data_IF_038132108046
#
_entry.id   IF_038132108046
#
_cell.length_a   1.000
_cell.length_b   1.000
_cell.length_c   1.000
_cell.angle_alpha   90.00
_cell.angle_beta   90.00
_cell.angle_gamma   90.00
#
_symmetry.space_group_name_H-M   'P 1'
#
loop_
_entity.id
_entity.type
_entity.pdbx_description
1 polymer ?
#
# COMPACT_ATOMS: atom_id res chain seq x y z
N UNK A 1 0.42 -12.96 -0.45
CA UNK A 1 1.38 -12.14 -0.15
C UNK A 1 0.99 -11.11 0.96
N UNK A 2 -0.32 -10.31 -0.27
CA UNK A 2 -1.07 -9.11 0.68
C UNK A 2 -1.51 -9.30 2.01
N UNK A 3 -2.93 -10.69 1.81
CA UNK A 3 -3.50 -11.21 2.62
C UNK A 3 -2.64 -11.62 4.00
N UNK A 4 -1.66 -12.03 3.74
CA UNK A 4 -0.94 -12.44 4.98
C UNK A 4 -0.48 -10.94 5.94
N UNK A 5 -0.12 -9.78 5.48
CA UNK A 5 -0.14 -8.66 5.96
C UNK A 5 -1.68 -8.41 6.67
N UNK A 6 -2.27 -8.58 5.80
CA UNK A 6 -3.95 -8.38 6.45
C UNK A 6 -3.93 -9.01 8.12
N UNK A 7 -3.66 -10.32 7.76
CA UNK A 7 -3.59 -11.06 9.43
C UNK A 7 -2.35 -10.41 10.03
N UNK A 8 -1.11 -10.82 9.86
CA UNK A 8 -0.28 -9.86 11.14
C UNK A 8 -0.79 -8.52 11.55
N UNK A 9 -1.66 -7.73 10.86
CA UNK A 9 -1.67 -6.66 11.35
C UNK A 9 -2.99 -6.36 12.65
N UNK A 10 -3.57 -7.86 12.27
CA UNK A 10 -4.81 -7.58 13.10
C UNK A 10 -4.73 -7.48 14.79
N UNK A 11 -3.89 -8.27 15.09
CA UNK A 11 -3.19 -7.93 16.63
C UNK A 11 -3.05 -6.55 17.06
N UNK A 12 -2.10 -5.54 15.81
CA UNK A 12 -2.00 -4.62 16.17
C UNK A 12 -3.11 -3.71 16.34
N UNK A 13 -4.18 -3.66 15.43
CA UNK A 13 -5.19 -3.27 15.12
C UNK A 13 -6.33 -3.28 16.32
N UNK A 14 -6.64 -4.55 16.68
CA UNK A 14 -7.15 -4.91 17.93
C UNK A 14 -6.74 -3.96 19.37
N UNK A 15 -4.81 -4.14 18.87
CA UNK A 15 -3.93 -3.48 20.11
C UNK A 15 -4.47 -2.28 20.54
N UNK A 16 -4.52 -1.30 19.12
CA UNK A 16 -4.25 0.41 19.59
C UNK A 16 -5.59 1.04 19.39
N UNK A 17 -6.95 -0.03 18.48
CA UNK A 17 -8.25 0.28 18.91
C UNK A 17 -8.52 0.83 19.72
N UNK A 18 -8.58 -0.35 20.99
CA UNK A 18 -8.87 -0.45 22.62
C UNK A 18 -8.25 0.77 22.86
N UNK A 19 -7.02 1.09 22.81
CA UNK A 19 -6.04 2.34 23.32
C UNK A 19 -6.64 3.80 22.36
N UNK A 20 -6.65 3.73 21.52
CA UNK A 20 -6.62 5.16 21.25
C UNK A 20 -8.09 5.50 20.47
N UNK A 21 -8.96 4.60 19.64
CA UNK A 21 -10.14 4.90 19.56
C UNK A 21 -11.42 5.92 20.46
N UNK A 22 -11.71 6.70 20.03
CA UNK A 22 -13.17 7.34 20.98
C UNK A 22 -14.54 6.17 20.56
N UNK A 23 -15.33 5.74 21.46
CA UNK A 23 -16.34 4.93 21.24
C UNK A 23 -17.34 5.73 21.62
N UNK A 24 -17.38 6.57 21.45
CA UNK A 24 -18.95 7.43 21.83
C UNK A 24 -19.76 7.52 21.03
N UNK A 25 -19.76 7.02 19.81
CA UNK A 25 -20.66 7.05 18.84
C UNK A 25 -21.68 6.35 18.54
N UNK A 26 -22.80 6.15 18.22
CA UNK A 26 -23.61 4.89 17.74
C UNK A 26 -23.32 4.66 16.46
N UNK A 27 -22.60 5.19 15.39
CA UNK A 27 -22.28 4.65 13.96
C UNK A 27 -20.88 5.17 13.74
N UNK A 28 -20.58 4.52 13.24
CA UNK A 28 -19.11 4.11 12.24
C UNK A 28 -19.01 4.32 10.94
N UNK A 29 -18.42 5.20 10.22
CA UNK A 29 -17.88 5.32 8.93
C UNK A 29 -16.35 4.93 9.01
N UNK A 30 -16.53 3.85 7.96
CA UNK A 30 -15.00 3.52 7.76
C UNK A 30 -14.68 3.67 6.32
N UNK A 31 -13.35 3.81 6.16
CA UNK A 31 -13.10 3.94 4.53
C UNK A 31 -11.54 2.70 4.12
N UNK A 32 -11.90 1.98 3.34
CA UNK A 32 -11.00 1.04 2.55
C UNK A 32 -10.49 1.96 1.27
N UNK A 33 -9.31 2.80 1.08
CA UNK A 33 -8.65 3.42 0.46
C UNK A 33 -7.36 2.75 -0.46
N UNK A 34 -7.98 1.88 -1.74
CA UNK A 34 -7.39 0.62 -2.59
C UNK A 34 -7.55 0.03 -2.11
N UNK A 35 -8.91 -0.38 -2.39
CA UNK A 35 -9.51 -1.73 -2.22
C UNK A 35 -9.24 -2.77 -3.03
N UNK A 36 -9.31 -2.52 -4.19
CA UNK A 36 -8.99 -3.50 -5.09
C UNK A 36 -10.85 -4.37 -5.28
N UNK A 37 -10.47 -5.30 -5.62
CA UNK A 37 -11.78 -6.08 -5.73
C UNK A 37 -11.97 -7.44 -4.89
N UNK A 38 -11.35 -7.72 -3.66
CA UNK A 38 -11.28 -8.37 -2.76
C UNK A 38 -10.54 -9.68 -3.22
N UNK A 39 -10.62 -10.81 -2.18
CA UNK A 39 -11.24 -10.99 -0.76
C UNK A 39 -10.03 -10.30 0.36
N UNK A 40 -9.07 -9.18 -0.05
CA UNK A 40 -8.42 -8.75 1.32
C UNK A 40 -8.96 -7.58 1.42
N UNK A 41 -9.79 -6.72 1.33
CA UNK A 41 -10.56 -5.51 1.76
C UNK A 41 -11.63 -5.54 2.87
N UNK A 42 -12.35 -7.57 2.35
CA UNK A 42 -13.91 -7.50 3.49
C UNK A 42 -12.72 -7.82 4.57
N UNK A 43 -11.37 -8.90 4.53
CA UNK A 43 -10.84 -9.21 5.63
C UNK A 43 -10.49 -8.12 6.68
N UNK A 44 -10.10 -7.37 5.87
CA UNK A 44 -9.13 -6.15 6.58
C UNK A 44 -10.43 -5.13 7.39
N UNK A 45 -11.39 -4.85 6.84
CA UNK A 45 -12.63 -4.13 7.19
C UNK A 45 -13.27 -4.83 8.45
N UNK A 46 -14.04 -5.91 8.12
CA UNK A 46 -14.41 -7.24 8.75
C UNK A 46 -13.59 -6.97 10.59
N UNK A 47 -11.77 -7.13 10.57
CA UNK A 47 -10.74 -7.20 11.62
C UNK A 47 -11.35 -5.61 12.01
N UNK A 48 -11.29 -4.57 11.47
CA UNK A 48 -11.10 -3.01 11.77
C UNK A 48 -12.72 -3.00 12.62
N UNK A 49 -14.02 -3.75 11.87
CA UNK A 49 -15.10 -3.56 12.85
C UNK A 49 -15.07 -4.73 14.00
N UNK A 50 -14.72 -5.52 14.25
CA UNK A 50 -14.48 -6.75 15.12
C UNK A 50 -13.57 -6.18 16.48
N UNK A 51 -12.74 -5.66 15.64
CA UNK A 51 -11.77 -4.66 16.84
C UNK A 51 -12.77 -3.38 17.69
N UNK A 52 -13.92 -2.41 16.73
CA UNK A 52 -14.45 -1.26 17.29
C UNK A 52 -15.47 -1.91 18.24
N UNK A 53 -16.25 -3.36 18.02
CA UNK A 53 -17.30 -4.14 18.27
C UNK A 53 -16.89 -4.94 19.99
N UNK A 54 -15.36 -5.54 19.72
CA UNK A 54 -14.56 -5.53 21.11
C UNK A 54 -14.89 -4.32 22.14
N UNK A 55 -14.28 -3.40 21.63
CA UNK A 55 -14.04 -1.94 22.00
C UNK A 55 -15.40 -1.42 22.96
N UNK A 56 -16.68 -1.40 22.32
CA UNK A 56 -17.82 -1.08 22.72
C UNK A 56 -18.23 -1.97 24.00
N UNK A 57 -18.19 -3.24 23.56
CA UNK A 57 -18.60 -4.21 24.81
C UNK A 57 -17.87 -4.59 25.82
N UNK A 58 -16.19 -4.08 26.00
CA UNK A 58 -15.75 -3.59 27.14
C UNK A 58 -15.03 -2.40 27.38
N UNK A 59 -15.95 -1.57 27.29
CA UNK A 59 -15.54 -0.36 27.90
C UNK A 59 -14.40 0.06 28.69
N UNK A 60 -13.20 1.15 28.22
CA UNK A 60 -12.26 0.78 30.00
C UNK A 60 -13.06 2.10 30.80
N UNK A 61 -12.40 2.13 32.18
CA UNK A 61 -12.94 2.94 32.91
C UNK A 61 -13.17 4.51 32.55
N UNK A 62 -12.70 5.12 31.24
CA UNK A 62 -13.01 6.24 30.92
C UNK A 62 -14.00 6.47 30.57
N UNK A 63 -15.02 5.65 29.92
CA UNK A 63 -16.10 5.74 28.83
C UNK A 63 -17.43 5.52 29.57
N UNK A 64 -17.11 5.10 31.08
CA UNK A 64 -18.53 4.74 31.93
C UNK A 64 -19.31 5.82 31.87
N UNK A 65 -19.45 7.05 31.68
CA UNK A 65 -20.45 8.10 32.12
C UNK A 65 -21.01 8.28 30.87
N UNK A 66 -21.31 7.93 29.74
CA UNK A 66 -21.91 7.65 28.50
C UNK A 66 -23.13 7.26 28.59
N UNK A 67 -24.56 7.70 28.66
CA UNK A 67 -25.96 6.80 28.97
C UNK A 67 -26.43 6.13 27.30
N UNK A 68 -25.81 6.68 26.16
CA UNK A 68 -25.79 5.92 25.09
C UNK A 68 -25.55 4.71 24.67
N UNK A 69 -24.94 3.78 25.64
CA UNK A 69 -24.41 2.64 25.39
C UNK A 69 -25.58 1.34 25.26
N UNK A 70 -27.13 1.93 24.50
CA UNK A 70 -27.77 0.51 24.66
C UNK A 70 -28.21 0.34 23.84
N UNK A 71 -27.65 0.70 22.64
CA UNK A 71 -27.78 0.18 20.71
C UNK A 71 -26.38 -0.28 20.59
N UNK A 72 -26.36 -1.46 19.69
CA UNK A 72 -24.95 -1.76 18.91
C UNK A 72 -24.49 -1.12 17.79
N UNK A 73 -23.15 -0.30 18.00
CA UNK A 73 -22.92 0.46 16.93
C UNK A 73 -23.56 0.15 15.42
N UNK A 74 -24.09 0.68 14.74
CA UNK A 74 -24.09 0.60 13.12
C UNK A 74 -22.37 1.30 12.11
N UNK A 75 -22.36 0.33 11.32
CA UNK A 75 -21.14 0.50 10.30
C UNK A 75 -21.74 0.44 8.79
N UNK A 76 -21.12 1.78 8.40
CA UNK A 76 -21.10 1.79 7.15
C UNK A 76 -19.50 2.09 6.66
N UNK A 77 -19.20 1.40 5.26
CA UNK A 77 -18.04 0.69 4.91
C UNK A 77 -17.92 1.59 3.56
N UNK A 78 -16.92 2.25 2.88
CA UNK A 78 -16.40 2.75 1.85
C UNK A 78 -15.93 2.04 0.87
N UNK A 79 -15.96 1.63 0.11
CA UNK A 79 -14.50 0.68 -0.37
C UNK A 79 -14.46 1.86 -1.57
N UNK A 80 -13.02 2.31 -1.47
CA UNK A 80 -12.22 3.22 -2.54
C UNK A 80 -10.94 2.67 -3.05
N UNK A 81 -11.07 3.09 -4.70
CA UNK A 81 -9.94 2.61 -5.82
C UNK A 81 -10.07 3.88 -6.70
N UNK A 82 -9.35 3.58 -7.38
CA UNK A 82 -9.12 4.17 -8.91
C UNK A 82 -10.57 3.91 -9.74
N UNK A 83 -10.66 4.87 -10.72
CA UNK A 83 -12.08 5.12 -11.21
C UNK A 83 -12.51 3.58 -12.37
N UNK A 84 -11.04 3.12 -12.74
CA UNK A 84 -11.31 2.10 -13.81
C UNK A 84 -10.97 0.50 -12.71
N UNK A 85 -10.98 0.63 -11.63
CA UNK A 85 -11.18 -0.60 -10.27
C UNK A 85 -12.32 -1.27 -10.91
N UNK A 86 -12.40 -2.67 -10.69
CA UNK A 86 -13.23 -3.44 -11.43
C UNK A 86 -14.63 -3.53 -9.92
N UNK A 87 -14.91 -2.72 -9.64
CA UNK A 87 -16.37 -2.59 -8.53
C UNK A 87 -17.42 -3.62 -8.79
N UNK A 88 -17.77 -3.77 -10.01
CA UNK A 88 -18.60 -4.75 -10.21
C UNK A 88 -17.90 -6.18 -9.63
N UNK A 89 -16.57 -6.78 -9.81
CA UNK A 89 -16.22 -8.02 -8.70
C UNK A 89 -16.20 -7.67 -7.97
N UNK A 90 -15.86 -6.50 -7.13
CA UNK A 90 -15.87 -6.14 -5.54
C UNK A 90 -17.44 -6.29 -5.17
N UNK A 91 -18.78 -5.74 -6.03
CA UNK A 91 -19.89 -5.81 -4.71
C UNK A 91 -20.39 -6.97 -5.12
N UNK A 92 -19.87 -7.80 -6.31
CA UNK A 92 -20.14 -9.76 -6.74
C UNK A 92 -19.75 -10.39 -5.07
N UNK A 93 -18.84 -10.27 -4.71
CA UNK A 93 -17.98 -10.44 -3.96
C UNK A 93 -17.93 -9.98 -2.83
N UNK A 94 -19.19 -9.04 -2.56
CA UNK A 94 -19.35 -9.04 -0.91
C UNK A 94 -19.86 -9.94 0.20
N UNK A 95 -19.02 -10.17 1.08
CA UNK A 95 -19.80 -11.02 1.86
C UNK A 95 -21.07 -10.71 2.35
N UNK A 96 -22.23 -12.31 2.39
CA UNK A 96 -23.22 -11.82 2.16
C UNK A 96 -23.77 -11.64 4.02
N UNK A 97 -22.87 -12.28 4.80
CA UNK A 97 -23.19 -12.01 6.39
C UNK A 97 -23.10 -10.84 7.08
N UNK A 98 -22.35 -9.78 6.02
CA UNK A 98 -21.84 -8.79 6.76
C UNK A 98 -22.55 -7.95 7.67
N UNK A 99 -22.26 -7.38 8.53
CA UNK A 99 -22.99 -6.43 9.44
C UNK A 99 -23.09 -4.55 9.33
N UNK A 100 -22.20 -4.55 8.29
CA UNK A 100 -22.32 -2.95 7.58
C UNK A 100 -23.13 -2.47 6.44
N UNK A 101 -23.26 -1.69 6.16
CA UNK A 101 -23.58 -0.87 4.92
C UNK A 101 -22.66 -0.99 3.95
N UNK A 102 -22.65 -0.95 2.52
CA UNK A 102 -21.39 -0.95 1.98
C UNK A 102 -21.59 0.18 0.86
N UNK A 103 -20.17 1.03 0.19
CA UNK A 103 -20.51 1.79 -1.02
C UNK A 103 -19.14 1.93 -2.02
N UNK A 104 -19.23 1.95 -2.72
CA UNK A 104 -18.08 2.01 -3.70
C UNK A 104 -17.59 3.97 -3.69
N UNK A 105 -16.61 4.16 -3.91
CA UNK A 105 -16.08 5.74 -4.14
C UNK A 105 -14.80 5.37 -5.22
N UNK A 106 -15.49 5.75 -6.50
CA UNK A 106 -14.35 5.37 -7.49
C UNK A 106 -13.90 7.04 -7.26
N UNK A 107 -11.98 7.09 -7.25
CA UNK A 107 -11.49 8.51 -6.99
C UNK A 107 -10.10 7.89 -6.47
N UNK A 108 -9.16 8.83 -7.05
CA UNK A 108 -7.80 8.62 -6.80
C UNK A 108 -8.02 9.06 -4.87
N UNK A 109 -7.50 8.53 -3.74
CA UNK A 109 -6.89 8.38 -2.78
C UNK A 109 -6.26 9.96 -2.50
N UNK A 110 -5.36 10.37 -3.79
CA UNK A 110 -4.58 11.77 -3.10
C UNK A 110 -5.48 12.94 -2.88
N UNK A 111 -6.56 12.85 -3.33
CA UNK A 111 -7.72 13.82 -3.48
C UNK A 111 -8.89 13.46 -2.10
N UNK A 112 -9.22 14.77 -1.91
CA UNK A 112 -10.95 14.84 -0.97
C UNK A 112 -11.71 13.64 -1.82
N UNK A 113 -12.33 12.35 -1.32
CA UNK A 113 -13.04 11.57 -1.32
C UNK A 113 -14.65 11.71 -0.81
N UNK A 114 -14.41 12.42 0.43
CA UNK A 114 -15.66 12.46 1.61
C UNK A 114 -15.85 13.58 2.04
N UNK A 115 -17.45 14.18 2.28
CA UNK A 115 -17.35 15.28 3.12
C UNK A 115 -16.54 15.29 4.81
N UNK A 116 -16.29 16.73 4.36
CA UNK A 116 -15.47 16.97 6.14
C UNK A 116 -16.23 16.38 7.16
N UNK A 117 -15.19 16.00 7.99
CA UNK A 117 -15.54 15.11 9.38
C UNK A 117 -16.56 13.87 9.48
N UNK A 118 -16.31 13.51 8.40
CA UNK A 118 -17.46 12.06 8.56
C UNK A 118 -17.14 11.11 8.38
N UNK A 119 -15.51 10.87 8.22
CA UNK A 119 -15.29 9.42 8.40
C UNK A 119 -14.85 9.12 9.91
N UNK A 120 -14.62 8.24 10.74
CA UNK A 120 -14.25 7.85 11.73
C UNK A 120 -12.35 7.30 12.06
N UNK A 121 -12.98 6.34 10.74
CA UNK A 121 -11.43 5.51 10.07
C UNK A 121 -11.17 5.46 8.87
N UNK A 122 -10.03 5.71 8.52
CA UNK A 122 -9.61 5.52 7.34
C UNK A 122 -8.52 4.15 7.37
N UNK A 123 -8.63 3.00 6.54
CA UNK A 123 -7.45 2.35 6.24
C UNK A 123 -7.01 2.20 4.87
N UNK A 124 -6.20 1.71 4.80
CA UNK A 124 -5.17 1.96 3.75
C UNK A 124 -3.47 0.68 3.07
N UNK A 125 -4.35 -0.37 2.67
CA UNK A 125 -3.04 -1.52 2.75
C UNK A 125 -2.55 -1.17 0.98
N UNK A 126 -1.20 -1.91 1.33
CA UNK A 126 -0.62 -2.14 0.05
C UNK A 126 -1.27 -0.93 -1.52
N UNK A 127 -1.61 0.11 -1.29
CA UNK A 127 -1.62 1.37 -2.04
C UNK A 127 -0.39 2.52 -2.08
N UNK A 128 -0.76 2.83 -0.72
CA UNK A 128 0.25 4.14 -0.65
C UNK A 128 1.88 4.24 -1.00
N UNK A 129 2.29 3.03 -1.56
CA UNK A 129 3.28 3.25 -2.14
C UNK A 129 3.14 3.56 -3.44
N UNK A 130 1.81 3.40 -4.25
CA UNK A 130 1.93 3.32 -5.32
C UNK A 130 2.07 5.43 -5.92
N UNK A 131 2.74 5.78 -6.22
CA UNK A 131 2.75 7.13 -6.62
C UNK A 131 1.89 7.68 -7.82
N UNK A 132 1.27 8.98 -7.54
CA UNK A 132 0.34 9.58 -8.41
C UNK A 132 0.85 9.42 -9.63
N UNK A 133 2.26 9.83 -10.15
CA UNK A 133 3.00 9.94 -11.10
C UNK A 133 4.32 9.62 -11.52
N UNK A 134 4.77 8.75 -12.80
CA UNK A 134 6.40 9.07 -12.49
C UNK A 134 6.92 10.89 -12.29
N UNK A 135 8.42 10.50 -11.52
CA UNK A 135 8.42 12.04 -11.12
C UNK A 135 9.41 12.51 -12.57
N UNK A 136 9.29 13.96 -12.46
CA UNK A 136 9.56 14.55 -13.70
C UNK A 136 11.05 14.32 -13.66
N UNK A 137 11.41 14.31 -14.97
CA UNK A 137 12.75 14.38 -15.32
C UNK A 137 13.50 12.44 -15.40
N UNK A 138 12.90 11.71 -14.88
CA UNK A 138 13.29 10.10 -14.91
C UNK A 138 13.83 9.42 -15.96
N UNK A 139 12.57 9.37 -17.12
CA UNK A 139 12.63 8.80 -18.58
C UNK A 139 13.34 9.94 -19.66
N UNK A 140 14.19 11.00 -19.09
CA UNK A 140 14.84 12.47 -19.39
C UNK A 140 16.07 11.91 -20.26
N UNK A 141 16.70 11.62 -21.30
CA UNK A 141 18.01 11.49 -21.21
C UNK A 141 18.38 13.01 -21.02
N UNK A 142 19.80 12.92 -20.13
CA UNK A 142 20.34 14.54 -19.84
C UNK A 142 19.88 14.83 -18.49
N UNK A 143 18.75 14.02 -17.56
CA UNK A 143 18.51 14.80 -16.46
C UNK A 143 19.11 14.33 -15.59
N UNK A 144 19.40 14.92 -14.69
CA UNK A 144 20.09 14.37 -13.20
C UNK A 144 19.42 13.44 -12.60
N UNK A 145 18.18 13.33 -12.91
CA UNK A 145 17.62 11.83 -12.22
C UNK A 145 17.31 10.88 -13.54
N UNK A 146 18.19 11.19 -14.13
CA UNK A 146 17.63 9.94 -15.51
C UNK A 146 17.81 8.53 -15.02
N UNK A 147 16.76 7.72 -15.22
CA UNK A 147 16.71 6.44 -14.91
C UNK A 147 17.35 5.46 -15.60
N UNK A 148 18.55 5.64 -16.28
CA UNK A 148 18.90 4.75 -17.43
C UNK A 148 19.02 3.10 -17.36
N UNK A 149 18.39 2.41 -18.21
CA UNK A 149 18.47 1.18 -17.87
C UNK A 149 17.78 0.48 -16.73
N UNK A 150 16.80 1.02 -16.10
CA UNK A 150 16.24 0.76 -14.98
C UNK A 150 15.07 0.92 -14.99
N UNK A 151 14.01 0.55 -14.31
CA UNK A 151 12.33 0.60 -14.59
C UNK A 151 11.61 0.99 -13.08
N UNK A 152 12.79 1.69 -12.27
CA UNK A 152 12.02 1.60 -10.24
C UNK A 152 13.27 2.66 -9.62
N UNK A 153 13.22 3.10 -8.93
CA UNK A 153 13.65 3.43 -7.90
C UNK A 153 14.74 2.02 -6.75
N UNK A 154 15.59 2.19 -7.76
CA UNK A 154 16.95 1.30 -6.90
C UNK A 154 17.39 1.44 -5.77
N UNK A 155 17.26 2.61 -5.33
CA UNK A 155 18.09 3.49 -4.19
C UNK A 155 19.39 3.34 -3.86
N UNK A 156 20.12 3.12 -5.55
CA UNK A 156 21.27 3.02 -5.56
C UNK A 156 22.23 4.66 -6.49
N UNK A 157 21.00 4.89 -7.03
CA UNK A 157 21.45 6.63 -7.74
C UNK A 157 20.83 7.18 -6.80
N UNK A 158 21.49 8.74 -6.81
CA UNK A 158 20.89 10.21 -5.78
C UNK A 158 19.96 10.49 -6.54
N UNK A 159 20.31 10.82 -7.55
CA UNK A 159 19.31 11.58 -8.50
C UNK A 159 17.96 11.35 -8.25
N UNK A 160 17.78 9.88 -9.46
CA UNK A 160 16.81 9.04 -9.16
C UNK A 160 15.89 9.17 -7.94
N UNK A 161 16.88 8.79 -6.52
CA UNK A 161 16.34 8.45 -5.25
C UNK A 161 15.29 9.78 -5.05
N UNK A 162 16.40 11.02 -4.91
CA UNK A 162 15.88 11.83 -4.56
C UNK A 162 14.29 12.87 -5.65
N UNK A 163 14.14 12.71 -6.65
CA UNK A 163 13.68 12.64 -7.01
C UNK A 163 11.99 11.84 -7.34
N UNK A 164 12.36 10.14 -6.84
CA UNK A 164 10.99 9.55 -6.51
C UNK A 164 10.66 9.85 -5.01
N UNK A 165 11.50 10.03 -4.10
CA UNK A 165 11.26 10.69 -2.56
C UNK A 165 10.57 11.67 -2.69
N UNK A 166 11.17 12.70 -3.51
CA UNK A 166 10.49 13.83 -3.63
C UNK A 166 9.06 13.83 -4.43
N UNK A 167 8.54 12.62 -4.81
CA UNK A 167 7.34 12.47 -5.27
C UNK A 167 5.92 11.94 -4.22
N UNK A 168 6.90 11.22 -3.65
CA UNK A 168 6.65 10.35 -2.59
C UNK A 168 6.29 11.21 -1.56
N UNK A 169 6.61 12.30 -1.10
CA UNK A 169 6.79 13.18 -0.29
C UNK A 169 5.38 14.11 -0.31
N UNK A 170 5.62 14.29 -2.16
CA UNK A 170 4.19 15.34 -2.01
C UNK A 170 2.78 14.69 -2.16
N UNK A 171 2.96 13.35 -3.01
CA UNK A 171 1.97 12.57 -2.87
C UNK A 171 1.34 12.33 -0.92
N UNK A 172 2.30 11.67 -0.23
CA UNK A 172 1.74 11.27 0.92
C UNK A 172 1.18 12.36 1.62
N UNK A 173 1.87 14.05 1.85
CA UNK A 173 1.07 14.97 2.04
C UNK A 173 -0.29 15.67 1.69
N UNK A 174 -0.21 15.30 0.15
CA UNK A 174 -2.01 15.27 -0.26
C UNK A 174 -2.76 14.10 0.29
N UNK A 175 -2.17 12.86 0.23
CA UNK A 175 -3.09 12.32 1.11
C UNK A 175 -3.11 12.08 2.38
N UNK A 176 -2.42 12.85 3.47
CA UNK A 176 -2.46 13.32 4.57
C UNK A 176 -3.59 14.11 4.90
N UNK A 177 -3.42 15.51 3.79
CA UNK A 177 -4.42 16.92 3.80
C UNK A 177 -5.95 16.38 3.52
N UNK A 178 -6.26 15.59 2.67
CA UNK A 178 -7.67 14.76 1.95
C UNK A 178 -8.06 14.35 3.26
N UNK A 179 -6.86 13.19 3.91
CA UNK A 179 -7.89 12.78 5.54
C UNK A 179 -8.21 13.28 6.37
N UNK A 180 -7.16 14.23 6.47
CA UNK A 180 -7.50 15.77 7.45
C UNK A 180 -8.50 16.49 8.03
N UNK A 181 -9.36 16.42 6.39
CA UNK A 181 -10.34 17.08 6.29
C UNK A 181 -12.06 16.17 6.37
N UNK A 182 -11.23 15.09 5.92
CA UNK A 182 -12.86 13.80 5.89
C UNK A 182 -12.90 13.36 7.35
N UNK A 183 -11.53 13.08 7.67
CA UNK A 183 -11.67 12.55 9.76
C UNK A 183 -12.59 13.09 10.37
N UNK A 184 -13.45 12.86 11.29
CA UNK A 184 -13.46 13.46 13.09
C UNK A 184 -12.66 13.66 13.12
N UNK A 185 -12.58 14.72 14.28
CA UNK A 185 -11.53 14.75 15.64
C UNK A 185 -11.54 13.41 15.89
N UNK A 186 -9.75 13.33 16.24
CA UNK A 186 -9.66 11.90 17.02
C UNK A 186 -9.85 10.63 16.37
N UNK A 187 -10.30 10.89 14.47
CA UNK A 187 -10.38 9.65 14.20
C UNK A 187 -8.87 8.86 13.43
N UNK A 188 -8.90 7.92 12.83
CA UNK A 188 -7.65 6.54 13.19
C UNK A 188 -7.60 6.94 11.23
N UNK A 189 -6.17 6.85 10.86
CA UNK A 189 -5.84 6.07 9.96
C UNK A 189 -5.20 5.35 10.23
N UNK A 190 -5.13 3.95 9.54
CA UNK A 190 -4.17 2.67 9.28
C UNK A 190 -3.27 2.65 8.44
N UNK A 191 -1.97 2.77 7.92
CA UNK A 191 -1.66 2.44 6.92
C UNK A 191 -0.67 1.11 6.98
N UNK A 192 -0.50 0.67 5.62
CA UNK A 192 0.13 -1.29 5.70
C UNK A 192 0.63 -0.53 4.26
N UNK A 193 2.25 -0.45 4.21
CA UNK A 193 3.08 -0.61 2.72
C UNK A 193 4.32 -1.88 2.77
N UNK A 194 4.48 -1.29 1.34
CA UNK A 194 5.90 -2.29 1.15
C UNK A 194 6.58 -1.01 1.62
N UNK A 195 7.94 -1.50 2.59
CA UNK A 195 8.70 -0.49 3.38
C UNK A 195 10.35 -1.35 2.67
N UNK A 196 11.18 -0.55 2.59
CA UNK A 196 12.56 -0.56 3.68
C UNK A 196 13.04 -0.81 4.91
N UNK A 197 13.77 -1.99 5.95
CA UNK A 197 13.71 -2.20 7.42
C UNK A 197 13.89 -1.05 7.56
N UNK A 198 15.35 -0.39 7.14
CA UNK A 198 16.08 0.81 8.01
C UNK A 198 16.90 1.58 6.31
N UNK A 199 17.32 2.76 6.47
CA UNK A 199 18.01 3.66 5.46
C UNK A 199 19.72 2.81 4.80
N UNK A 200 19.19 1.65 5.78
CA UNK A 200 21.06 0.96 5.25
C UNK A 200 20.65 -0.09 4.07
N UNK A 201 19.53 -0.65 4.25
CA UNK A 201 18.98 -1.91 3.31
C UNK A 201 18.52 -0.78 1.92
N UNK A 202 18.90 -1.28 0.69
CA UNK A 202 18.25 -0.10 -0.73
C UNK A 202 17.51 -1.16 -0.86
N UNK A 203 15.89 -0.28 -1.70
CA UNK A 203 14.97 -0.96 -2.34
C UNK A 203 15.50 -2.47 -3.08
N UNK A 204 16.53 -2.15 -3.95
CA UNK A 204 17.28 -3.45 -4.73
C UNK A 204 17.47 -5.04 -4.21
N UNK A 205 17.91 -4.66 -2.41
CA UNK A 205 18.26 -5.22 -1.85
C UNK A 205 17.32 -6.38 -1.41
N UNK A 206 16.24 -6.02 -1.30
CA UNK A 206 14.42 -6.53 -0.87
C UNK A 206 14.14 -7.63 -1.76
N UNK A 207 13.09 -8.56 -1.30
CA UNK A 207 12.24 -9.06 -2.80
C UNK A 207 11.41 -8.55 -3.15
N UNK A 208 11.12 -7.50 -2.97
CA UNK A 208 10.09 -6.77 -3.35
C UNK A 208 10.98 -6.29 -4.80
N UNK A 209 12.05 -4.96 -4.72
CA UNK A 209 13.27 -4.21 -5.28
C UNK A 209 13.73 -5.40 -6.23
N UNK A 210 14.28 -7.02 -5.61
CA UNK A 210 14.24 -7.75 -6.24
C UNK A 210 13.78 -8.40 -7.84
N UNK A 211 12.16 -8.65 -7.41
CA UNK A 211 11.33 -8.45 -8.64
C UNK A 211 11.39 -7.74 -9.30
N UNK A 212 11.49 -6.40 -8.96
CA UNK A 212 11.99 -4.97 -10.32
C UNK A 212 12.81 -5.16 -11.05
N UNK A 213 13.85 -5.58 -10.33
CA UNK A 213 15.16 -5.61 -10.93
C UNK A 213 15.27 -7.11 -11.60
N UNK A 214 14.94 -7.87 -11.51
CA UNK A 214 14.66 -8.92 -12.73
C UNK A 214 13.56 -8.75 -13.93
N UNK A 215 12.45 -7.87 -13.70
CA UNK A 215 11.77 -7.47 -14.86
C UNK A 215 12.52 -6.63 -15.71
N UNK A 216 13.50 -5.58 -14.83
CA UNK A 216 14.10 -5.11 -15.68
C UNK A 216 15.15 -5.35 -16.07
N UNK A 217 16.11 -6.50 -15.47
CA UNK A 217 17.22 -6.92 -16.25
C UNK A 217 16.78 -7.88 -18.14
N UNK A 218 15.22 -8.45 -17.74
CA UNK A 218 14.41 -9.12 -18.49
C UNK A 218 13.95 -8.36 -19.90
N UNK A 219 13.88 -7.31 -19.62
CA UNK A 219 13.51 -5.78 -20.45
C UNK A 219 14.90 -5.76 -21.20
N UNK A 220 15.91 -5.70 -20.38
CA UNK A 220 17.70 -5.74 -21.15
C UNK A 220 17.44 -7.17 -22.17
N UNK A 221 17.34 -7.96 -21.79
CA UNK A 221 17.54 -9.34 -22.42
C UNK A 221 16.67 -9.43 -23.72
N UNK A 222 15.49 -8.52 -23.80
CA UNK A 222 14.63 -8.63 -24.75
C UNK A 222 15.28 -6.99 -25.57
N UNK A 223 15.84 -5.98 -25.45
CA UNK A 223 16.58 -5.41 -25.97
C UNK A 223 17.70 -5.77 -26.88
N UNK A 224 18.45 -6.74 -26.04
CA UNK A 224 19.82 -7.31 -26.84
C UNK A 224 19.39 -8.21 -27.80
N UNK A 225 18.34 -8.51 -27.50
CA UNK A 225 17.71 -9.86 -28.47
C UNK A 225 16.76 -9.21 -29.71
N UNK A 226 17.00 -7.68 -29.75
CA UNK A 226 16.33 -7.04 -30.65
C UNK A 226 15.05 -6.61 -30.99
N UNK A 227 14.15 -7.26 -29.82
CA UNK A 227 12.38 -7.25 -29.59
C UNK A 227 12.11 -6.03 -28.88
N UNK A 228 12.54 -5.15 -28.44
CA UNK A 228 12.14 -4.30 -27.99
C UNK A 228 13.65 -3.23 -28.14
N UNK A 229 13.34 -1.38 -28.17
CA UNK A 229 14.29 -0.34 -27.98
C UNK A 229 15.00 0.16 -27.45
N UNK A 230 15.96 0.24 -27.12
CA UNK A 230 16.82 0.73 -25.79
C UNK A 230 16.10 2.25 -25.11
N UNK A 231 15.34 2.57 -26.31
CA UNK A 231 14.86 4.55 -25.86
C UNK A 231 13.40 3.70 -25.12
N UNK A 232 12.48 3.05 -25.37
CA UNK A 232 11.35 2.08 -25.57
C UNK A 232 11.60 1.89 -23.82
N UNK A 233 12.33 0.84 -23.32
CA UNK A 233 13.06 0.59 -22.28
C UNK A 233 13.69 1.63 -21.33
N UNK A 234 14.68 3.11 -21.55
CA UNK A 234 15.01 3.91 -20.88
C UNK A 234 13.34 4.87 -20.75
N UNK A 235 12.60 4.84 -21.50
CA UNK A 235 11.40 5.79 -21.50
C UNK A 235 10.47 5.02 -19.79
N UNK A 236 10.39 3.40 -19.40
CA UNK A 236 9.42 3.29 -18.97
C UNK A 236 10.25 3.34 -17.41
N UNK A 237 9.32 3.61 -16.84
CA UNK A 237 9.16 3.55 -14.59
C UNK A 237 8.27 3.26 -14.59
N UNK A 238 8.29 2.52 -13.22
CA UNK A 238 6.93 2.14 -12.54
C UNK A 238 6.35 3.40 -11.34
N UNK A 239 5.79 3.96 -11.45
CA UNK A 239 5.26 5.26 -10.50
C UNK A 239 5.47 4.05 -9.03
N UNK A 240 6.47 3.93 -8.25
CA UNK A 240 5.94 3.00 -7.19
C UNK A 240 7.59 3.74 -6.24
N UNK A 241 7.65 3.73 -5.16
CA UNK A 241 8.15 4.15 -4.04
C UNK A 241 8.34 3.37 -3.04
N UNK A 242 9.33 2.47 -2.26
CA UNK A 242 8.98 1.44 -0.91
C UNK A 242 10.34 2.85 0.22
N UNK A 243 9.33 3.62 0.88
CA UNK A 243 9.52 4.23 2.17
C UNK A 243 10.24 3.67 3.29
N UNK A 244 11.06 4.02 4.28
CA UNK A 244 11.78 3.81 5.54
C UNK A 244 10.65 4.68 6.19
N UNK A 245 10.69 3.99 7.35
CA UNK A 245 9.78 4.25 8.46
C UNK A 245 10.40 6.30 8.68
N UNK A 246 11.49 6.08 8.81
CA UNK A 246 11.97 7.33 9.15
C UNK A 246 11.35 8.88 7.82
N UNK A 247 11.86 7.90 6.86
CA UNK A 247 10.80 9.16 5.34
C UNK A 247 8.99 9.38 5.95
N UNK A 248 8.44 8.27 6.90
CA UNK A 248 7.21 8.39 6.85
C UNK A 248 6.87 9.34 7.97
N UNK A 249 7.95 8.99 9.23
CA UNK A 249 7.64 9.81 10.51
C UNK A 249 7.93 11.36 10.10
N UNK A 250 9.31 11.45 9.11
CA UNK A 250 9.37 12.86 8.42
C UNK A 250 8.09 13.64 8.08
N UNK A 251 7.43 12.84 6.89
CA UNK A 251 6.25 13.56 6.27
C UNK A 251 5.33 13.73 7.04
N UNK A 252 4.91 12.88 7.80
CA UNK A 252 3.78 13.33 8.67
C UNK A 252 4.21 14.10 10.08
N UNK A 253 5.30 14.55 10.60
CA UNK A 253 5.59 15.41 11.08
C UNK A 253 5.49 17.26 10.77
N UNK A 254 5.67 17.13 9.66
CA UNK A 254 5.86 17.92 8.54
C UNK A 254 4.24 18.61 8.06
N UNK A 255 3.30 17.42 7.88
CA UNK A 255 2.71 17.98 7.50
C UNK A 255 1.38 18.40 8.83
N UNK A 256 1.21 18.10 10.31
CA UNK A 256 1.18 18.55 11.17
C UNK A 256 -0.32 18.04 11.62
N UNK A 257 -0.96 16.98 10.91
CA UNK A 257 -2.73 17.44 10.73
C UNK A 257 -2.69 16.14 12.02
N UNK A 258 -1.85 14.91 11.75
CA UNK A 258 -1.93 13.81 12.29
C UNK A 258 -1.02 14.18 13.75
N UNK A 259 -1.42 13.31 14.93
CA UNK A 259 0.15 12.37 15.85
C UNK A 259 -0.01 10.65 15.44
N UNK A 260 1.33 10.52 15.45
CA UNK A 260 1.61 9.04 15.28
C UNK A 260 1.64 8.60 16.49
N UNK A 261 0.81 7.47 16.92
CA UNK A 261 0.19 6.83 17.83
C UNK A 261 1.43 5.25 17.78
N UNK A 262 1.20 4.83 16.40
CA UNK A 262 1.98 3.78 16.30
C UNK A 262 2.79 4.08 14.50
N UNK A 263 4.36 3.27 14.98
CA UNK A 263 5.02 3.29 13.62
C UNK A 263 5.49 2.01 13.90
N UNK A 264 5.33 0.65 13.16
CA UNK A 264 6.79 -0.39 13.16
C UNK A 264 6.48 -0.99 12.16
N UNK A 265 7.54 -1.77 11.81
CA UNK A 265 7.74 -2.87 10.96
C UNK A 265 7.30 -3.82 11.16
N UNK A 266 6.74 -4.56 10.32
CA UNK A 266 6.55 -6.14 10.14
C UNK A 266 6.88 -6.86 9.41
N UNK A 267 7.61 -8.34 10.22
CA UNK A 267 8.03 -8.99 8.67
C UNK A 267 6.46 -9.16 8.13
N UNK A 268 7.26 -9.93 6.75
CA UNK A 268 6.59 -10.58 5.78
C UNK A 268 6.23 -11.98 6.29
N UNK A 269 4.49 -11.94 6.54
CA UNK A 269 4.43 -13.36 6.77
C UNK A 269 4.37 -14.65 6.06
N UNK A 270 5.12 -14.44 4.82
CA UNK A 270 5.40 -14.94 3.69
C UNK A 270 6.54 -15.94 4.24
N UNK A 271 7.14 -15.09 4.82
CA UNK A 271 9.09 -15.49 5.43
C UNK A 271 9.33 -16.70 6.87
N UNK A 272 7.88 -16.55 7.52
CA UNK A 272 7.61 -17.49 8.43
C UNK A 272 7.18 -18.73 8.17
N UNK A 273 6.47 -19.07 6.59
CA UNK A 273 5.37 -20.00 6.27
C UNK A 273 6.28 -20.58 4.74
N UNK A 274 7.13 -19.78 4.33
CA UNK A 274 8.09 -19.96 2.87
C UNK A 274 8.86 -21.05 3.01
N UNK A 275 8.09 -22.44 2.19
CA UNK A 275 9.26 -23.66 2.05
C UNK A 275 9.91 -23.35 0.51
N UNK A 276 10.45 -23.71 0.03
CA UNK A 276 11.45 -23.50 -1.22
C UNK A 276 10.86 -22.44 -2.37
N UNK A 277 11.54 -21.39 -2.68
CA UNK A 277 10.98 -20.92 -4.36
C UNK A 277 9.64 -21.58 -5.07
N UNK A 278 8.86 -21.25 -5.40
CA UNK A 278 7.58 -21.74 -6.13
C UNK A 278 7.98 -20.65 -7.31
N UNK A 279 8.85 -21.30 -8.41
CA UNK A 279 9.08 -20.04 -9.46
C UNK A 279 7.72 -19.29 -9.85
N UNK A 280 6.85 -20.35 -10.48
CA UNK A 280 5.37 -20.36 -11.25
C UNK A 280 4.64 -19.29 -10.31
N UNK A 281 4.20 -19.84 -9.46
CA UNK A 281 3.64 -19.28 -8.51
C UNK A 281 3.80 -17.65 -8.19
N UNK A 282 5.06 -17.19 -7.81
CA UNK A 282 5.97 -16.02 -7.49
C UNK A 282 5.49 -15.38 -8.83
N UNK A 283 6.17 -15.67 -10.04
CA UNK A 283 6.41 -15.35 -11.59
C UNK A 283 4.44 -14.87 -11.79
N UNK A 284 3.60 -15.87 -11.56
CA UNK A 284 1.89 -15.44 -11.52
C UNK A 284 1.76 -14.56 -11.10
N UNK A 285 2.35 -14.51 -9.44
CA UNK A 285 1.73 -12.93 -8.66
C UNK A 285 2.13 -11.89 -9.03
N UNK A 286 3.34 -11.86 -9.46
CA UNK A 286 3.87 -10.61 -9.86
C UNK A 286 3.21 -10.07 -11.28
N UNK A 287 3.23 -11.11 -11.85
CA UNK A 287 2.16 -10.65 -13.17
C UNK A 287 1.27 -10.12 -12.86
N UNK A 288 0.88 -10.47 -12.72
CA UNK A 288 -0.67 -9.94 -12.29
C UNK A 288 -0.99 -8.39 -11.66
N UNK A 289 0.01 -8.27 -11.23
CA UNK A 289 0.52 -7.05 -10.40
C UNK A 289 0.76 -5.74 -11.51
N UNK A 290 2.26 -6.35 -12.20
CA UNK A 290 2.67 -5.69 -13.47
C UNK A 290 2.14 -5.44 -14.59
N UNK A 291 2.11 -6.39 -14.90
CA UNK A 291 1.63 -6.71 -16.38
C UNK A 291 0.45 -5.58 -17.01
N UNK A 292 -0.50 -4.90 -16.31
CA UNK A 292 -1.18 -4.20 -16.48
C UNK A 292 -0.31 -2.61 -17.41
N UNK A 293 -0.08 -2.52 -16.22
CA UNK A 293 1.28 -1.00 -16.46
C UNK A 293 2.13 -1.61 -17.31
N UNK A 294 2.43 -2.45 -18.02
CA UNK A 294 3.33 -3.21 -18.55
C UNK A 294 3.23 -2.78 -19.95
N UNK A 295 2.00 -3.48 -20.35
CA UNK A 295 1.29 -3.55 -21.59
C UNK A 295 0.67 -2.52 -22.39
N UNK A 296 0.63 -1.61 -21.93
CA UNK A 296 0.60 0.01 -22.91
C UNK A 296 1.70 0.04 -23.54
N UNK A 297 2.39 0.25 -22.36
CA UNK A 297 3.98 0.90 -22.81
C UNK A 297 4.43 -0.07 -23.99
N UNK A 298 4.82 -1.66 -23.99
CA UNK A 298 5.81 -2.22 -24.36
C UNK A 298 4.64 -3.26 -25.54
N UNK A 299 3.80 -3.16 -25.33
CA UNK A 299 2.73 -3.89 -26.40
C UNK A 299 2.45 -5.28 -25.76
N UNK A 300 0.81 -6.08 -26.01
CA UNK A 300 0.36 -7.20 -25.39
C UNK A 300 1.75 -8.60 -25.87
N UNK A 301 2.01 -8.35 -26.86
CA UNK A 301 2.38 -9.30 -27.71
C UNK A 301 4.09 -9.78 -26.61
N UNK A 302 4.38 -8.35 -26.14
CA UNK A 302 5.57 -9.05 -25.51
C UNK A 302 5.59 -9.16 -24.27
N UNK A 303 4.07 -9.44 -23.60
CA UNK A 303 4.05 -10.02 -21.99
C UNK A 303 4.55 -11.42 -21.82
N UNK A 304 4.23 -12.35 -22.59
CA UNK A 304 4.54 -13.43 -22.62
C UNK A 304 5.89 -13.78 -22.53
N UNK A 305 7.11 -13.37 -23.37
CA UNK A 305 8.47 -13.33 -23.71
C UNK A 305 8.71 -12.68 -22.50
N UNK A 306 8.40 -11.62 -21.68
CA UNK A 306 9.05 -11.15 -20.84
C UNK A 306 8.84 -11.54 -19.31
N UNK A 307 7.70 -12.38 -19.21
CA UNK A 307 7.37 -12.98 -17.75
C UNK A 307 7.70 -14.37 -17.94
N UNK A 308 7.91 -15.24 -19.35
CA UNK A 308 9.30 -15.99 -19.55
C UNK A 308 10.39 -16.35 -18.69
N UNK A 309 11.38 -14.80 -19.62
CA UNK A 309 12.45 -14.35 -18.58
C UNK A 309 12.91 -14.12 -18.05
N UNK A 310 11.53 -13.55 -17.12
CA UNK A 310 11.32 -13.23 -15.61
C UNK A 310 11.53 -14.28 -14.62
N UNK A 311 10.86 -15.30 -15.25
CA UNK A 311 10.57 -16.87 -14.34
C UNK A 311 12.12 -17.55 -14.38
N UNK A 312 12.71 -17.69 -15.76
CA UNK A 312 14.13 -17.95 -16.04
C UNK A 312 14.99 -17.00 -14.86
N UNK A 313 14.71 -16.27 -14.87
CA UNK A 313 16.05 -15.05 -13.57
C UNK A 313 15.39 -15.77 -12.35
N UNK A 314 14.29 -15.66 -11.88
CA UNK A 314 14.09 -16.07 -10.81
C UNK A 314 14.94 -17.47 -10.18
N UNK A 315 14.30 -18.47 -11.45
CA UNK A 315 15.08 -19.93 -11.08
C UNK A 315 16.66 -20.22 -10.92
N UNK A 316 17.60 -19.47 -11.70
CA UNK A 316 18.35 -19.02 -11.55
C UNK A 316 19.33 -18.26 -10.75
N UNK A 317 18.25 -17.51 -9.68
CA UNK A 317 18.84 -16.46 -9.06
C UNK A 317 18.36 -17.15 -7.51
N UNK A 318 17.69 -18.51 -7.32
CA UNK A 318 16.61 -18.74 -6.38
C UNK A 318 17.27 -18.20 -5.28
N UNK A 319 18.59 -18.78 -4.30
CA UNK A 319 19.49 -18.63 -3.51
C UNK A 319 19.40 -16.87 -2.98
N UNK A 320 19.51 -16.14 -3.42
CA UNK A 320 19.37 -14.72 -3.94
C UNK A 320 18.17 -13.91 -3.24
N UNK A 321 17.71 -14.80 -3.97
CA UNK A 321 15.98 -14.44 -3.67
C UNK A 321 15.41 -14.65 -3.00
N UNK A 322 15.30 -15.73 -2.41
CA UNK A 322 15.03 -16.43 -1.12
C UNK A 322 15.69 -15.08 0.63
N UNK A 323 17.01 -14.80 0.05
CA UNK A 323 17.82 -14.27 1.36
C UNK A 323 17.27 -12.67 1.04
N UNK A 324 16.94 -12.54 0.28
CA UNK A 324 16.28 -10.78 -0.06
C UNK A 324 14.93 -10.62 0.62
N UNK A 325 14.29 -11.62 -0.02
CA UNK A 325 12.98 -11.80 0.87
C UNK A 325 12.81 -11.83 2.29
N UNK A 326 13.51 -12.67 3.32
CA UNK A 326 13.53 -12.30 4.65
C UNK A 326 14.06 -11.26 4.89
N UNK A 327 14.17 -9.77 4.13
CA UNK A 327 14.49 -8.67 4.49
C UNK A 327 13.33 -7.88 3.91
N UNK A 328 11.98 -8.42 3.08
CA UNK A 328 10.75 -7.83 3.07
C UNK A 328 10.18 -7.16 4.13
N UNK A 329 10.10 -6.31 4.74
CA UNK A 329 9.14 -5.63 5.35
C UNK A 329 7.80 -4.68 4.82
N UNK A 330 7.08 -4.59 5.82
CA UNK A 330 5.83 -3.93 5.84
C UNK A 330 5.95 -3.37 7.31
N UNK A 331 5.55 -1.36 6.54
CA UNK A 331 4.95 -0.61 7.64
C UNK A 331 3.89 -0.74 8.15
N UNK A 332 3.58 -0.82 9.40
CA UNK A 332 2.13 -0.24 9.64
C UNK A 332 2.31 1.43 10.71
N UNK A 333 1.40 2.01 10.32
CA UNK A 333 1.31 3.06 10.79
C UNK A 333 -0.35 3.75 11.24
N UNK A 334 0.04 3.64 12.82
CA UNK A 334 -0.98 4.46 13.26
C UNK A 334 -1.14 5.33 13.39
N UNK A 335 -2.03 6.39 12.43
CA UNK A 335 -1.97 8.11 12.85
C UNK A 335 -3.94 8.63 13.72
N UNK A 336 -3.51 9.49 14.36
CA UNK A 336 -4.90 9.92 15.36
C UNK A 336 -4.73 11.15 14.60
N UNK A 337 -6.08 11.48 14.16
CA UNK A 337 -6.63 13.46 13.60
C UNK A 337 -6.33 14.15 14.73
N UNK A 338 -5.37 15.15 14.31
CA UNK A 338 -5.29 16.20 15.74
C UNK A 338 -6.91 16.79 15.67
N UNK A 339 -7.28 17.58 16.85
CA UNK A 339 -8.12 18.33 17.03
C UNK A 339 -7.61 20.03 16.43
N UNK A 340 -8.50 20.62 15.86
CA UNK A 340 -8.23 22.11 15.63
C UNK A 340 -7.39 22.93 16.49
N UNK A 341 -6.11 22.98 16.51
CA UNK A 341 -5.51 24.23 17.48
C UNK A 341 -6.65 25.92 17.34
#
# INVERSE_FOLDING_TARGET
>A
MQRGVIDSAKAMIFQTFSEKLDASNSTFLIADLGCSTGPNTFIAMQNIIDAIILKYQFPTQQTHNNPAKKSAPEFHVFFNDHVDNDFNTLFKNLPASRIYSAAGVPGSFYNPLFPAASLHVAHCSYALQWLSKIPPGIGERGSPAWNKGKIYCAGNEEGVTKAYFGQFQADMDAFLKARAQELVEGGLVVIQMPGVPDCTVLPSQTGGGLNLEFLGESLADMVNMGVISEEKMDSFNFPLYMPSSKEVETVVEINKCFTIEKICTLSNPVNSKSGPLIVEKTSASIRSIMENLMRDHFGSENMDPLFHLFAQKLQKNQLLYENAIRKDVFLFVLLKRKGNF
#
